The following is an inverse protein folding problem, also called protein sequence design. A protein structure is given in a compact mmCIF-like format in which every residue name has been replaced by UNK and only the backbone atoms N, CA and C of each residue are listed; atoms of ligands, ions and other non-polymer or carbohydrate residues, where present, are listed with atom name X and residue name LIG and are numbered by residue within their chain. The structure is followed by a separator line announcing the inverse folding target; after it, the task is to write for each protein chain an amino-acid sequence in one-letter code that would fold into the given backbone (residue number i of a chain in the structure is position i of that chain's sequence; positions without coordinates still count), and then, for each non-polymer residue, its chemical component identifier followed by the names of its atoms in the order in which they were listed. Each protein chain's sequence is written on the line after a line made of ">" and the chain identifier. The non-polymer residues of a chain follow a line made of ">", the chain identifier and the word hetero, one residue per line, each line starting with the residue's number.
data_IF_346309386417
#
_entry.id   IF_346309386417
#
_cell.length_a   1.000
_cell.length_b   1.000
_cell.length_c   1.000
_cell.angle_alpha   90.00
_cell.angle_beta   90.00
_cell.angle_gamma   90.00
#
_symmetry.space_group_name_H-M   'P 1'
#
loop_
_entity.id
_entity.type
_entity.pdbx_description
1 polymer ?
#
# COMPACT_ATOMS: atom_id res chain seq x y z
N UNK A 1 16.99 10.86 71.97
CA UNK A 1 17.60 9.36 72.39
C UNK A 1 16.58 8.32 71.36
N UNK A 2 16.55 7.77 69.98
CA UNK A 2 17.69 6.90 69.83
C UNK A 2 18.07 5.82 70.72
N UNK A 3 17.86 4.28 70.32
CA UNK A 3 17.60 3.90 69.68
C UNK A 3 17.45 2.10 70.27
N UNK A 4 16.68 1.71 69.64
CA UNK A 4 17.02 0.01 69.58
C UNK A 4 15.82 -0.86 68.59
N UNK A 5 16.25 -0.66 67.11
CA UNK A 5 15.55 -1.50 66.47
C UNK A 5 16.67 -2.63 66.99
N UNK A 6 16.16 -3.41 67.28
CA UNK A 6 16.98 -4.67 67.80
C UNK A 6 16.72 -5.53 66.47
N UNK A 7 17.77 -5.84 65.40
CA UNK A 7 17.67 -6.75 64.41
C UNK A 7 17.92 -8.30 64.78
N UNK A 8 16.68 -9.09 65.04
CA UNK A 8 16.67 -9.73 65.27
C UNK A 8 17.44 -10.65 63.95
N UNK A 9 18.61 -11.44 64.96
CA UNK A 9 19.50 -12.02 64.31
C UNK A 9 18.84 -13.02 63.74
N UNK A 10 18.38 -13.44 62.10
CA UNK A 10 18.77 -14.72 61.71
C UNK A 10 18.85 -15.53 61.93
N UNK A 11 18.22 -16.87 62.47
CA UNK A 11 19.12 -17.69 63.11
C UNK A 11 19.24 -19.18 61.98
N UNK A 12 20.38 -19.76 61.94
CA UNK A 12 20.47 -20.44 60.42
C UNK A 12 19.56 -21.51 59.98
N UNK A 13 18.20 -21.74 61.47
CA UNK A 13 17.21 -22.29 61.33
C UNK A 13 16.11 -21.42 60.26
N UNK A 14 16.11 -19.86 60.63
CA UNK A 14 15.00 -19.16 59.87
C UNK A 14 15.95 -18.81 57.96
N UNK A 15 17.19 -19.08 57.93
CA UNK A 15 17.86 -19.21 56.51
C UNK A 15 17.54 -20.30 55.86
N UNK A 16 17.39 -21.50 56.35
CA UNK A 16 17.13 -22.82 56.29
C UNK A 16 15.42 -22.91 55.67
N UNK A 17 14.70 -22.14 56.43
CA UNK A 17 13.18 -22.07 56.19
C UNK A 17 12.69 -21.17 55.04
N UNK A 18 13.48 -19.99 54.80
CA UNK A 18 13.43 -18.93 53.45
C UNK A 18 14.09 -19.63 52.21
N UNK A 19 14.65 -20.47 52.43
CA UNK A 19 15.42 -21.34 51.34
C UNK A 19 14.57 -22.17 50.71
N UNK A 20 13.25 -23.00 51.88
CA UNK A 20 12.50 -24.16 51.31
C UNK A 20 11.33 -23.28 50.57
N UNK A 21 10.97 -22.52 51.42
CA UNK A 21 9.84 -21.28 50.72
C UNK A 21 10.04 -20.83 49.32
N UNK A 22 11.35 -20.52 49.11
CA UNK A 22 12.12 -19.93 47.80
C UNK A 22 12.47 -21.33 46.71
N UNK A 23 12.48 -22.29 46.69
CA UNK A 23 12.53 -23.54 46.47
C UNK A 23 11.09 -24.11 46.08
N UNK A 24 10.38 -24.12 46.98
CA UNK A 24 8.81 -24.36 46.55
C UNK A 24 8.04 -23.53 45.69
N UNK A 25 8.37 -22.47 46.13
CA UNK A 25 8.32 -21.03 44.64
C UNK A 25 8.10 -21.22 43.73
N UNK A 26 9.78 -21.59 43.83
CA UNK A 26 10.22 -21.78 42.27
C UNK A 26 9.72 -22.47 41.48
N UNK A 27 9.77 -24.14 42.17
CA UNK A 27 8.69 -25.02 41.79
C UNK A 27 7.59 -25.17 40.97
N UNK A 28 6.92 -24.46 41.63
CA UNK A 28 5.41 -23.97 41.94
C UNK A 28 5.34 -23.47 39.98
N UNK A 29 6.45 -22.19 40.04
CA UNK A 29 6.34 -21.58 39.00
C UNK A 29 6.41 -22.02 37.85
N UNK A 30 7.87 -22.93 37.53
CA UNK A 30 8.34 -23.94 36.80
C UNK A 30 7.37 -24.92 36.03
N UNK A 31 6.65 -25.41 37.26
CA UNK A 31 5.10 -26.23 36.77
C UNK A 31 4.28 -25.65 35.84
N UNK A 32 3.80 -24.18 36.66
CA UNK A 32 2.89 -23.80 35.91
C UNK A 32 3.29 -22.96 34.75
N UNK A 33 4.14 -22.85 34.83
CA UNK A 33 5.10 -22.30 33.23
C UNK A 33 5.52 -23.11 32.32
N UNK A 34 5.51 -24.51 32.44
CA UNK A 34 5.66 -25.81 31.58
C UNK A 34 7.00 -25.28 31.65
N UNK A 35 8.01 -24.77 32.42
CA UNK A 35 9.80 -24.39 31.89
C UNK A 35 10.38 -25.74 32.51
N UNK A 36 9.79 -26.72 32.98
CA UNK A 36 10.94 -27.50 33.73
C UNK A 36 11.10 -28.90 32.52
N UNK A 37 12.26 -29.23 32.26
CA UNK A 37 12.48 -29.99 31.07
C UNK A 37 12.62 -31.45 31.49
N UNK A 38 12.10 -31.65 32.71
CA UNK A 38 12.08 -33.65 33.09
C UNK A 38 11.05 -32.75 34.20
N UNK A 39 10.07 -34.28 34.55
CA UNK A 39 9.75 -34.80 35.74
C UNK A 39 10.26 -34.61 36.92
N UNK A 40 9.50 -34.02 37.94
CA UNK A 40 10.09 -33.77 39.35
C UNK A 40 10.57 -35.14 40.24
N UNK A 41 10.19 -36.10 39.61
CA UNK A 41 10.82 -37.08 40.33
C UNK A 41 12.05 -37.74 40.04
N UNK A 42 12.76 -37.51 38.60
CA UNK A 42 13.97 -37.11 38.59
C UNK A 42 15.13 -35.83 38.92
N UNK A 43 14.08 -34.88 39.55
CA UNK A 43 14.95 -33.45 39.81
C UNK A 43 15.90 -34.05 41.24
N UNK A 44 17.00 -33.40 41.68
CA UNK A 44 18.05 -33.80 42.36
C UNK A 44 17.44 -32.64 43.31
N UNK A 45 17.34 -31.80 43.01
CA UNK A 45 16.98 -30.64 43.81
C UNK A 45 15.38 -30.77 44.69
N UNK A 46 14.42 -30.80 43.74
CA UNK A 46 13.08 -31.05 44.18
C UNK A 46 13.51 -32.49 45.20
N UNK A 47 14.20 -33.40 45.14
CA UNK A 47 14.46 -34.69 46.06
C UNK A 47 14.83 -33.82 47.53
N UNK A 48 16.10 -33.32 47.20
CA UNK A 48 16.89 -32.68 48.60
C UNK A 48 15.39 -31.77 49.42
N UNK A 49 14.94 -30.96 48.62
CA UNK A 49 13.77 -30.19 48.98
C UNK A 49 12.79 -30.91 50.07
N UNK A 50 12.33 -31.79 49.29
CA UNK A 50 11.03 -32.81 49.94
C UNK A 50 11.50 -33.86 51.21
N UNK A 51 13.23 -34.35 51.22
CA UNK A 51 13.61 -34.61 52.50
C UNK A 51 13.78 -33.55 53.72
N UNK A 52 14.40 -32.08 53.32
CA UNK A 52 14.22 -30.94 54.57
C UNK A 52 12.53 -30.85 54.68
N UNK A 53 11.98 -31.05 53.61
CA UNK A 53 10.04 -30.33 53.99
C UNK A 53 9.66 -31.31 55.25
N UNK A 54 10.20 -32.89 55.09
CA UNK A 54 8.89 -34.00 55.78
C UNK A 54 9.61 -34.06 56.59
N UNK A 55 10.70 -33.51 57.17
CA UNK A 55 11.86 -32.93 58.05
C UNK A 55 10.90 -32.44 59.12
N UNK A 56 10.35 -31.63 58.79
CA UNK A 56 9.76 -30.08 59.28
C UNK A 56 8.93 -30.42 60.30
N UNK A 57 8.23 -29.63 61.69
CA UNK A 57 6.69 -29.97 62.17
C UNK A 57 6.13 -29.27 61.43
N UNK A 58 4.80 -30.12 61.33
CA UNK A 58 3.77 -29.92 61.02
C UNK A 58 3.20 -28.32 60.34
N UNK A 59 3.59 -27.26 61.56
CA UNK A 59 3.10 -26.08 61.75
C UNK A 59 4.22 -25.47 60.74
N UNK A 60 5.34 -25.91 60.88
CA UNK A 60 6.41 -24.71 59.54
C UNK A 60 5.93 -25.95 58.18
N UNK A 61 5.66 -26.77 57.95
CA UNK A 61 5.86 -27.14 56.89
C UNK A 61 4.16 -26.26 56.29
N UNK A 62 3.25 -26.22 57.32
CA UNK A 62 2.17 -25.14 56.49
C UNK A 62 2.57 -23.57 56.18
N UNK A 63 3.32 -23.40 57.28
CA UNK A 63 4.45 -21.62 56.91
C UNK A 63 4.89 -21.86 55.84
N UNK A 64 5.81 -22.67 55.44
CA UNK A 64 6.15 -22.52 54.05
C UNK A 64 5.33 -22.93 52.86
N UNK A 65 4.39 -23.56 53.42
CA UNK A 65 3.47 -23.44 51.89
C UNK A 65 2.67 -22.27 51.66
N UNK A 66 2.39 -21.20 52.54
CA UNK A 66 1.80 -20.20 52.96
C UNK A 66 2.61 -19.18 52.10
N UNK A 67 4.21 -19.10 52.49
CA UNK A 67 4.81 -18.04 52.76
C UNK A 67 4.97 -18.53 50.76
N UNK A 68 4.90 -19.45 50.53
CA UNK A 68 5.76 -20.06 49.08
C UNK A 68 4.30 -19.85 48.01
N UNK A 69 3.46 -19.94 48.44
CA UNK A 69 2.10 -19.78 47.49
C UNK A 69 2.26 -18.07 47.10
N UNK A 70 2.63 -17.11 48.02
CA UNK A 70 2.23 -15.89 48.18
C UNK A 70 3.36 -15.17 47.54
N UNK A 71 4.82 -15.73 47.57
CA UNK A 71 6.10 -15.43 46.41
C UNK A 71 5.65 -16.66 45.03
N UNK A 72 4.91 -17.24 44.72
CA UNK A 72 4.60 -17.87 43.65
C UNK A 72 3.64 -16.78 43.17
N UNK A 73 3.01 -16.13 43.70
CA UNK A 73 1.42 -15.09 43.22
C UNK A 73 2.55 -14.24 42.57
N UNK A 74 3.07 -13.33 43.32
CA UNK A 74 4.19 -12.28 43.58
C UNK A 74 4.76 -12.40 41.88
N UNK A 75 5.39 -13.67 41.88
CA UNK A 75 6.40 -14.33 40.66
C UNK A 75 5.42 -13.92 39.28
N UNK A 76 4.19 -14.62 39.77
CA UNK A 76 3.42 -14.78 38.62
C UNK A 76 2.87 -13.93 37.70
N UNK A 77 2.29 -12.74 38.65
CA UNK A 77 1.58 -11.68 38.11
C UNK A 77 2.87 -11.07 37.53
N UNK A 78 4.34 -10.97 38.23
CA UNK A 78 5.31 -10.16 37.17
C UNK A 78 5.18 -10.60 36.01
N UNK A 79 5.62 -12.11 36.18
CA UNK A 79 5.54 -13.01 34.36
C UNK A 79 4.35 -12.36 33.96
N UNK A 80 2.91 -12.70 34.27
CA UNK A 80 2.04 -12.22 33.36
C UNK A 80 1.76 -10.73 32.74
N UNK A 81 2.47 -9.75 33.58
CA UNK A 81 2.45 -8.41 33.34
C UNK A 81 4.00 -8.78 31.95
N UNK A 82 4.92 -8.96 32.45
CA UNK A 82 5.88 -8.61 31.60
C UNK A 82 5.20 -9.38 29.86
N UNK A 83 4.82 -10.95 29.72
CA UNK A 83 4.66 -11.54 28.85
C UNK A 83 3.48 -10.64 28.25
N UNK A 84 2.56 -10.30 28.44
CA UNK A 84 1.51 -9.03 28.14
C UNK A 84 1.75 -7.94 27.88
N UNK A 85 2.96 -7.16 28.10
CA UNK A 85 4.14 -6.26 27.65
C UNK A 85 4.62 -6.85 26.35
N UNK A 86 5.23 -8.12 26.16
CA UNK A 86 6.20 -8.86 25.36
C UNK A 86 5.06 -8.89 24.14
N UNK A 87 3.75 -9.41 23.94
CA UNK A 87 2.65 -9.17 23.34
C UNK A 87 2.48 -8.41 22.66
N UNK A 88 2.24 -7.03 23.41
CA UNK A 88 1.84 -5.80 22.91
C UNK A 88 2.70 -4.89 22.22
N UNK A 89 4.23 -5.41 23.01
CA UNK A 89 5.55 -5.14 21.97
C UNK A 89 5.43 -5.42 20.68
N UNK A 90 5.22 -6.59 20.27
CA UNK A 90 5.26 -7.31 19.00
C UNK A 90 4.13 -7.20 18.02
N UNK A 91 3.18 -6.75 18.80
CA UNK A 91 1.82 -6.55 17.96
C UNK A 91 1.92 -4.43 17.74
N UNK A 92 2.51 -3.86 18.23
CA UNK A 92 2.91 -2.51 17.94
C UNK A 92 4.30 -2.52 16.83
N UNK A 93 4.98 -3.33 17.01
CA UNK A 93 6.05 -3.64 16.21
C UNK A 93 5.12 -3.79 14.90
N UNK A 94 4.51 -4.58 15.14
CA UNK A 94 4.16 -5.51 13.41
C UNK A 94 3.16 -4.23 12.60
N UNK A 95 2.21 -3.35 13.72
CA UNK A 95 1.86 -2.34 13.35
C UNK A 95 2.66 -1.21 12.28
N UNK A 96 3.51 -0.83 12.77
CA UNK A 96 4.50 -0.08 12.82
C UNK A 96 5.24 -0.62 11.00
N UNK A 97 5.80 -1.53 11.35
CA UNK A 97 5.90 -2.26 9.80
C UNK A 97 5.28 -2.19 9.10
N UNK A 98 4.06 -2.43 9.33
CA UNK A 98 3.09 -2.45 8.04
C UNK A 98 2.87 -0.97 7.44
N UNK A 99 2.72 0.31 8.50
CA UNK A 99 2.40 1.47 8.26
C UNK A 99 3.63 2.13 7.70
N UNK A 100 4.93 1.70 7.49
CA UNK A 100 6.10 1.62 7.08
C UNK A 100 5.61 1.15 5.06
N UNK A 101 5.49 0.08 5.72
CA UNK A 101 5.42 -0.35 3.97
C UNK A 101 4.50 0.50 3.12
N UNK A 102 3.20 0.67 3.98
CA UNK A 102 2.07 1.29 3.31
C UNK A 102 2.77 2.80 2.72
N UNK A 103 3.26 3.40 3.56
CA UNK A 103 4.31 4.60 3.51
C UNK A 103 5.49 4.66 1.97
N UNK A 104 5.97 3.29 1.54
CA UNK A 104 7.43 2.70 0.99
C UNK A 104 6.18 2.99 -0.47
N UNK A 105 5.12 1.74 -0.43
CA UNK A 105 4.25 1.57 -1.86
C UNK A 105 3.90 3.55 -1.95
N UNK A 106 3.25 4.13 -1.34
CA UNK A 106 3.08 5.61 -1.41
C UNK A 106 3.82 6.60 -2.24
N UNK A 107 5.12 6.29 -1.67
CA UNK A 107 6.35 6.81 -2.35
C UNK A 107 6.43 6.01 -3.54
N UNK A 108 6.40 5.14 -3.68
CA UNK A 108 6.62 4.27 -4.99
C UNK A 108 5.69 4.71 -6.25
N UNK A 109 4.10 4.70 -5.47
CA UNK A 109 3.70 5.01 -6.59
C UNK A 109 3.37 6.69 -6.99
N UNK A 110 4.03 7.93 -5.65
CA UNK A 110 4.20 9.44 -6.08
C UNK A 110 5.61 8.89 -7.19
N UNK A 111 6.40 8.34 -7.03
CA UNK A 111 7.70 8.36 -8.07
C UNK A 111 6.99 7.76 -8.84
N UNK A 112 6.51 7.25 -8.99
CA UNK A 112 5.82 6.51 -10.34
C UNK A 112 4.72 7.59 -11.54
N UNK A 113 4.19 8.36 -10.53
CA UNK A 113 3.64 9.30 -11.09
C UNK A 113 4.27 10.94 -11.39
N UNK A 114 5.26 11.14 -10.56
CA UNK A 114 5.85 12.04 -10.33
C UNK A 114 7.23 12.15 -11.62
N UNK A 115 7.58 10.38 -11.98
CA UNK A 115 8.17 10.26 -13.37
C UNK A 115 7.67 11.16 -14.32
N UNK A 116 7.92 12.17 -14.72
CA UNK A 116 7.90 12.67 -16.48
C UNK A 116 7.90 11.30 -17.04
N UNK A 117 7.09 11.08 -17.76
CA UNK A 117 7.24 9.98 -19.02
C UNK A 117 8.80 10.50 -19.30
N UNK A 118 9.44 9.38 -19.92
CA UNK A 118 10.78 9.81 -20.55
C UNK A 118 10.36 10.19 -21.73
N UNK A 119 10.30 11.75 -21.85
CA UNK A 119 10.44 12.56 -22.97
C UNK A 119 11.60 11.86 -23.87
N UNK A 120 10.97 10.71 -24.45
CA UNK A 120 11.64 10.24 -25.27
C UNK A 120 11.29 11.08 -26.99
N UNK A 121 12.64 11.75 -26.87
CA UNK A 121 12.91 12.43 -27.91
C UNK A 121 13.56 12.15 -29.71
N UNK A 122 12.21 11.15 -29.94
CA UNK A 122 12.69 10.20 -31.08
C UNK A 122 11.17 9.93 -32.08
N UNK A 123 10.74 10.53 -32.85
CA UNK A 123 10.88 9.76 -33.87
C UNK A 123 9.83 10.79 -35.05
N UNK A 124 10.97 11.67 -35.47
CA UNK A 124 10.57 12.67 -36.28
C UNK A 124 10.45 12.20 -37.65
N UNK A 125 10.92 10.67 -38.37
CA UNK A 125 11.03 10.08 -39.54
C UNK A 125 10.13 9.36 -39.98
N UNK A 126 9.22 8.62 -39.02
CA UNK A 126 8.62 6.95 -39.53
C UNK A 126 6.76 7.63 -39.37
N UNK A 127 6.98 9.02 -39.22
CA UNK A 127 4.92 9.62 -39.28
C UNK A 127 5.00 10.55 -40.53
N UNK A 128 5.62 10.10 -41.73
CA UNK A 128 5.19 10.96 -42.89
C UNK A 128 4.35 10.93 -43.70
N UNK A 129 3.45 9.76 -43.30
CA UNK A 129 1.72 9.67 -44.01
C UNK A 129 1.15 10.40 -43.04
N UNK A 130 1.44 10.54 -41.96
CA UNK A 130 0.12 11.32 -41.00
C UNK A 130 0.32 13.07 -41.27
N UNK A 131 1.65 12.86 -41.76
CA UNK A 131 1.80 14.55 -41.95
C UNK A 131 1.48 15.15 -43.40
N UNK A 132 1.40 14.09 -43.95
CA UNK A 132 0.43 14.04 -45.40
C UNK A 132 -0.88 14.48 -45.11
N UNK A 133 -0.98 13.42 -44.33
CA UNK A 133 -2.90 13.66 -43.73
C UNK A 133 -3.07 14.82 -43.58
N UNK A 134 -2.63 15.58 -42.09
CA UNK A 134 -2.38 16.59 -41.41
C UNK A 134 -2.62 17.92 -42.68
N UNK A 135 -1.62 18.03 -43.80
CA UNK A 135 -1.58 18.73 -44.76
C UNK A 135 -3.00 18.65 -45.71
N UNK A 136 -3.09 17.83 -46.09
CA UNK A 136 -4.50 17.17 -46.92
C UNK A 136 -5.70 17.73 -46.11
N UNK A 137 -5.70 17.00 -44.81
CA UNK A 137 -6.98 17.52 -43.77
C UNK A 137 -6.72 19.03 -43.75
N UNK A 138 -5.89 20.03 -43.81
CA UNK A 138 -5.59 21.41 -43.26
C UNK A 138 -6.43 22.20 -44.89
N UNK A 139 -6.28 20.97 -45.84
CA UNK A 139 -6.49 22.07 -47.11
C UNK A 139 -7.80 21.87 -47.21
N UNK A 140 -8.63 20.67 -46.62
CA UNK A 140 -9.76 20.16 -47.36
C UNK A 140 -10.96 20.14 -46.44
N UNK A 141 -10.55 21.00 -45.08
CA UNK A 141 -11.61 20.94 -44.02
C UNK A 141 -12.61 21.97 -44.54
N UNK A 142 -13.79 21.74 -44.44
CA UNK A 142 -14.79 22.71 -44.42
C UNK A 142 -15.91 22.41 -43.02
N UNK A 143 -17.14 23.37 -42.92
CA UNK A 143 -17.73 23.59 -41.88
C UNK A 143 -18.41 22.17 -42.33
N UNK A 144 -18.46 21.30 -41.51
CA UNK A 144 -19.06 19.81 -41.52
C UNK A 144 -20.59 19.76 -40.63
N UNK A 145 -20.74 21.01 -40.05
CA UNK A 145 -21.96 20.40 -38.88
C UNK A 145 -22.41 22.21 -39.14
N UNK A 146 -22.45 22.76 -40.38
CA UNK A 146 -22.70 24.00 -40.71
C UNK A 146 -23.04 25.26 -39.65
N UNK A 147 -22.59 24.98 -38.10
CA UNK A 147 -22.44 25.85 -37.08
C UNK A 147 -21.88 27.38 -37.51
N UNK A 148 -21.01 27.60 -38.29
CA UNK A 148 -20.37 28.58 -38.96
C UNK A 148 -18.76 29.10 -39.10
N UNK A 149 -18.45 28.03 -38.05
CA UNK A 149 -16.83 28.34 -37.25
C UNK A 149 -16.14 27.05 -37.73
N UNK A 150 -15.20 26.75 -38.51
CA UNK A 150 -14.38 25.59 -38.32
C UNK A 150 -13.39 25.75 -37.19
N UNK A 151 -13.59 24.50 -36.46
CA UNK A 151 -13.18 24.05 -35.47
C UNK A 151 -12.85 22.49 -34.66
N UNK A 152 -12.60 22.21 -33.55
CA UNK A 152 -12.42 20.67 -33.58
C UNK A 152 -12.97 19.46 -34.26
N UNK A 153 -14.21 19.86 -34.20
CA UNK A 153 -15.16 19.09 -34.98
C UNK A 153 -14.77 18.77 -36.63
N UNK A 154 -14.80 19.46 -37.01
CA UNK A 154 -14.72 19.80 -38.73
C UNK A 154 -13.33 19.13 -39.20
N UNK A 155 -12.19 19.41 -37.87
CA UNK A 155 -10.70 18.86 -38.41
C UNK A 155 -10.48 17.37 -38.12
N UNK A 156 -11.80 16.98 -37.14
CA UNK A 156 -11.46 15.43 -36.77
C UNK A 156 -12.42 14.80 -37.63
N UNK A 157 -13.81 15.02 -38.22
CA UNK A 157 -14.33 14.64 -39.11
C UNK A 157 -13.97 14.44 -40.52
N UNK A 158 -13.25 15.69 -41.08
CA UNK A 158 -12.26 15.65 -42.65
C UNK A 158 -11.36 14.42 -42.33
N UNK A 159 -10.57 14.72 -41.45
CA UNK A 159 -9.28 13.96 -40.94
C UNK A 159 -9.97 12.74 -40.95
N UNK A 160 -10.65 12.00 -40.33
CA UNK A 160 -11.15 10.16 -40.02
C UNK A 160 -11.82 10.13 -41.94
N UNK A 161 -12.46 11.09 -42.42
CA UNK A 161 -12.95 10.59 -44.24
C UNK A 161 -11.71 10.11 -44.81
N UNK A 162 -10.34 11.26 -44.59
CA UNK A 162 -9.56 10.86 -45.64
C UNK A 162 -8.71 9.65 -45.15
N UNK A 163 -8.66 9.55 -43.62
CA UNK A 163 -8.09 8.40 -43.14
C UNK A 163 -8.93 7.19 -43.90
N UNK A 164 -10.06 6.85 -43.99
CA UNK A 164 -11.12 5.87 -43.71
C UNK A 164 -10.81 5.48 -45.63
N UNK A 165 -10.74 6.31 -46.69
CA UNK A 165 -10.85 6.55 -47.90
C UNK A 165 -9.50 6.33 -48.56
N UNK A 166 -7.98 6.33 -47.55
CA UNK A 166 -6.74 5.97 -47.81
C UNK A 166 -6.29 5.12 -47.04
N UNK A 167 -6.61 4.09 -46.27
CA UNK A 167 -6.19 3.22 -45.50
C UNK A 167 -7.85 2.49 -44.25
N UNK A 168 -8.43 1.90 -46.08
CA UNK A 168 -9.84 1.52 -45.16
C UNK A 168 -9.87 0.63 -44.29
N UNK A 169 -8.26 -0.66 -43.93
CA UNK A 169 -7.86 -1.24 -43.06
C UNK A 169 -7.16 -0.76 -41.65
N UNK A 170 -7.08 0.52 -41.86
CA UNK A 170 -6.53 1.14 -40.78
C UNK A 170 -7.17 1.19 -39.71
N UNK A 171 -7.01 1.21 -38.46
CA UNK A 171 -7.90 1.64 -37.18
C UNK A 171 -7.83 3.21 -36.82
N UNK A 172 -8.80 3.92 -37.14
CA UNK A 172 -8.66 5.62 -37.43
C UNK A 172 -10.35 5.94 -36.29
N UNK A 173 -10.28 6.39 -35.09
CA UNK A 173 -11.62 6.78 -34.30
C UNK A 173 -11.15 8.24 -33.99
N UNK A 174 -12.43 8.83 -33.57
CA UNK A 174 -12.71 9.82 -33.39
C UNK A 174 -12.59 9.98 -31.71
N UNK A 175 -12.46 10.70 -31.06
CA UNK A 175 -12.27 10.49 -29.82
C UNK A 175 -12.48 12.24 -28.92
N UNK A 176 -13.19 12.28 -27.95
CA UNK A 176 -13.49 13.40 -27.15
C UNK A 176 -12.71 13.51 -25.75
N UNK A 177 -11.98 14.46 -25.80
CA UNK A 177 -11.65 14.71 -24.42
C UNK A 177 -12.20 15.42 -23.44
N UNK A 178 -12.99 15.25 -22.32
CA UNK A 178 -13.75 16.10 -22.19
C UNK A 178 -13.41 16.47 -20.35
N UNK A 179 -13.01 17.49 -19.67
CA UNK A 179 -12.57 17.45 -18.35
C UNK A 179 -13.66 18.40 -17.88
N UNK A 180 -14.56 18.21 -17.07
CA UNK A 180 -15.89 18.38 -16.58
C UNK A 180 -15.39 19.65 -15.45
N UNK A 181 -14.11 19.78 -15.02
CA UNK A 181 -13.56 20.84 -13.81
C UNK A 181 -13.45 21.75 -14.50
N UNK A 182 -12.62 21.49 -15.87
CA UNK A 182 -12.04 23.18 -16.55
C UNK A 182 -13.35 23.55 -17.43
N UNK A 183 -14.58 22.89 -17.73
CA UNK A 183 -15.02 22.79 -19.10
C UNK A 183 -14.53 22.73 -20.09
N UNK A 184 -13.27 22.69 -20.21
CA UNK A 184 -12.22 22.87 -21.68
C UNK A 184 -13.07 20.86 -22.09
N UNK A 185 -13.20 20.86 -23.31
CA UNK A 185 -13.80 19.74 -24.22
C UNK A 185 -12.84 19.89 -25.58
N UNK A 186 -12.42 19.28 -26.15
CA UNK A 186 -11.89 19.09 -27.62
C UNK A 186 -12.19 17.82 -28.24
N UNK A 187 -11.94 17.71 -29.58
CA UNK A 187 -12.38 16.65 -30.35
C UNK A 187 -10.89 16.25 -31.15
N UNK A 188 -10.28 15.08 -31.12
CA UNK A 188 -9.32 14.77 -31.43
C UNK A 188 -9.40 12.93 -32.20
N UNK A 189 -7.94 12.93 -32.97
CA UNK A 189 -8.29 11.63 -33.75
C UNK A 189 -7.19 10.46 -32.88
N UNK A 190 -7.38 9.41 -33.09
CA UNK A 190 -6.79 8.20 -32.73
C UNK A 190 -6.75 7.39 -33.69
N UNK A 191 -5.11 6.94 -33.71
CA UNK A 191 -4.57 5.91 -35.07
C UNK A 191 -4.34 4.54 -34.40
N UNK A 192 -4.18 3.31 -35.08
CA UNK A 192 -3.29 2.05 -34.47
C UNK A 192 -2.31 2.28 -36.28
N UNK A 193 -1.33 2.62 -35.67
CA UNK A 193 0.05 1.83 -36.41
C UNK A 193 1.23 0.45 -35.69
N UNK A 194 0.52 0.22 -35.16
CA UNK A 194 1.32 -0.97 -34.41
C UNK A 194 1.25 -0.30 -32.82
N UNK A 195 1.17 0.78 -32.89
CA UNK A 195 0.96 1.83 -31.54
C UNK A 195 -0.06 2.53 -31.71
N UNK A 196 -0.76 2.86 -30.56
CA UNK A 196 -1.76 3.98 -30.70
C UNK A 196 -1.31 5.51 -30.38
N UNK A 197 -1.51 5.99 -31.27
CA UNK A 197 -1.46 7.56 -31.49
C UNK A 197 -2.50 8.34 -31.20
N UNK A 198 -2.14 9.60 -30.70
CA UNK A 198 -3.58 10.57 -30.18
C UNK A 198 -3.09 11.84 -30.84
N UNK A 199 -3.47 12.41 -32.09
CA UNK A 199 -3.63 13.40 -32.81
C UNK A 199 -4.40 14.58 -32.98
N UNK A 200 -3.71 15.51 -33.15
CA UNK A 200 -4.46 16.36 -33.15
C UNK A 200 -4.41 17.06 -34.52
N UNK A 201 -5.62 16.87 -35.61
CA UNK A 201 -5.37 17.03 -36.92
C UNK A 201 -5.29 18.96 -37.09
N UNK A 202 -5.34 19.84 -36.45
CA UNK A 202 -4.91 21.18 -36.71
C UNK A 202 -3.13 20.87 -36.52
N UNK A 203 -2.98 20.08 -35.97
CA UNK A 203 -1.15 20.16 -35.40
C UNK A 203 -0.22 19.83 -37.04
N UNK A 204 0.97 20.38 -36.56
CA UNK A 204 1.81 20.46 -37.92
C UNK A 204 2.63 19.00 -37.32
N UNK A 205 3.65 18.91 -38.63
CA UNK A 205 5.04 17.85 -38.67
C UNK A 205 5.29 17.88 -36.73
N UNK A 206 5.45 19.11 -36.25
CA UNK A 206 6.28 18.96 -35.21
C UNK A 206 5.48 19.24 -33.78
N UNK A 207 4.31 19.19 -33.59
CA UNK A 207 3.60 18.87 -32.78
C UNK A 207 2.18 18.62 -33.05
N UNK A 208 1.55 17.93 -34.06
CA UNK A 208 0.86 16.99 -34.21
C UNK A 208 0.04 15.94 -33.09
N UNK A 209 1.08 15.81 -32.21
CA UNK A 209 0.27 15.10 -30.94
C UNK A 209 -0.11 15.61 -29.94
N UNK A 210 -1.38 15.04 -29.16
CA UNK A 210 -2.07 15.65 -28.22
C UNK A 210 -1.52 15.95 -27.00
N UNK A 211 -0.54 15.47 -26.71
CA UNK A 211 0.25 16.08 -25.91
C UNK A 211 1.25 17.09 -25.70
N UNK A 212 2.04 17.43 -27.52
CA UNK A 212 2.57 18.18 -27.78
C UNK A 212 1.82 19.49 -28.16
N UNK A 213 0.80 19.39 -28.70
CA UNK A 213 -0.16 20.34 -29.10
C UNK A 213 -0.79 21.29 -28.35
N UNK A 214 -1.46 20.34 -27.27
CA UNK A 214 -2.15 21.01 -26.19
C UNK A 214 -1.18 21.30 -24.48
N UNK A 215 -0.21 20.24 -24.22
CA UNK A 215 0.03 20.30 -23.23
C UNK A 215 -0.31 19.98 -22.19
N UNK A 216 -0.50 20.53 -20.99
CA UNK A 216 -1.52 20.40 -19.79
C UNK A 216 -2.42 20.47 -19.81
N UNK A 217 -3.08 21.05 -21.81
CA UNK A 217 -4.45 20.87 -21.28
C UNK A 217 -5.16 19.66 -21.58
N UNK A 218 -4.59 18.86 -22.20
CA UNK A 218 -4.70 17.25 -22.58
C UNK A 218 -4.54 16.73 -21.31
N UNK A 219 -5.53 15.87 -20.83
CA UNK A 219 -4.93 14.73 -19.96
C UNK A 219 -6.08 13.54 -20.16
N UNK A 220 -5.17 12.28 -20.70
CA UNK A 220 -5.68 11.22 -21.52
C UNK A 220 -6.76 10.35 -20.49
N UNK A 221 -7.15 10.80 -19.44
CA UNK A 221 -7.80 10.32 -18.21
C UNK A 221 -9.26 11.07 -18.44
N UNK A 222 -9.58 12.02 -19.40
CA UNK A 222 -10.72 12.30 -19.79
C UNK A 222 -11.28 12.20 -20.87
N UNK A 223 -10.59 10.77 -21.62
CA UNK A 223 -10.54 10.52 -22.91
C UNK A 223 -12.00 9.88 -23.41
N UNK A 224 -12.85 9.86 -23.85
CA UNK A 224 -13.81 9.49 -24.48
C UNK A 224 -13.82 8.55 -25.25
N UNK A 225 -14.35 7.37 -25.63
CA UNK A 225 -14.01 6.43 -26.78
C UNK A 225 -16.01 6.26 -27.32
N UNK A 226 -15.66 5.60 -28.67
CA UNK A 226 -16.54 5.60 -29.31
C UNK A 226 -17.71 6.55 -29.90
N UNK A 227 -16.96 7.46 -29.61
CA UNK A 227 -17.80 8.77 -29.91
C UNK A 227 -17.51 9.01 -31.84
N UNK A 228 -16.55 8.15 -32.71
CA UNK A 228 -16.97 8.06 -33.99
C UNK A 228 -18.18 8.64 -34.87
N UNK A 229 -18.90 7.67 -34.38
CA UNK A 229 -20.54 7.42 -35.28
C UNK A 229 -21.11 8.24 -35.18
N UNK A 230 -21.33 8.86 -33.60
CA UNK A 230 -22.25 10.48 -33.55
C UNK A 230 -21.61 11.30 -34.47
N UNK A 231 -20.01 11.55 -34.37
CA UNK A 231 -19.75 12.97 -35.60
C UNK A 231 -19.73 12.82 -36.92
N UNK A 232 -19.28 10.90 -37.18
CA UNK A 232 -20.24 10.92 -38.69
C UNK A 232 -21.56 10.85 -39.08
N UNK A 233 -22.11 10.73 -38.09
CA UNK A 233 -23.80 10.51 -38.88
C UNK A 233 -24.20 11.93 -38.67
N UNK A 234 -23.93 12.96 -38.10
CA UNK A 234 -24.67 14.21 -37.91
C UNK A 234 -24.33 14.89 -39.27
N UNK A 235 -22.68 14.73 -39.81
CA UNK A 235 -22.56 15.31 -41.09
C UNK A 235 -23.54 15.21 -42.37
N UNK A 236 -23.75 13.55 -42.03
CA UNK A 236 -24.77 12.57 -43.29
C UNK A 236 -25.93 13.18 -43.17
N UNK A 237 -26.50 13.51 -42.14
CA UNK A 237 -27.95 13.97 -42.04
C UNK A 237 -28.16 15.51 -42.95
N UNK A 238 -27.43 16.57 -42.64
CA UNK A 238 -27.74 17.89 -43.03
C UNK A 238 -27.25 18.30 -44.61
N UNK A 239 -26.15 16.92 -45.02
CA UNK A 239 -26.13 16.88 -47.11
C UNK A 239 -27.12 16.18 -47.61
N UNK A 240 -28.52 16.17 -47.12
CA UNK A 240 -29.57 15.14 -47.57
C UNK A 240 -30.71 16.64 -47.41
#
# INVERSE_FOLDING_TARGET
>A
MLEHITFEEFTSMDKNMDTLIKVRAHCLFLEATHACGHPCSVCEEYKKYMACYQSLAWCDQLKVDHEADRLFAHKMMSYRLLRRNRIQMRVIRGVLFAVLAVMLVLVAVDKAHGQPMPQTPYYYYKDAFIVSLLKETQSQVEDVNFDGDINCIDYAVTFKELWDRRYPAGRCEILRNLNRATGWHHLFISINVGRWLYIEPRGNAHNYRMSDFWGDRYNPTYTLFGETSKWLEEDKREKR
#
